data_IF_522038696979
#
_entry.id   IF_522038696979
#
_cell.length_a   1.000
_cell.length_b   1.000
_cell.length_c   1.000
_cell.angle_alpha   90.00
_cell.angle_beta   90.00
_cell.angle_gamma   90.00
#
_symmetry.space_group_name_H-M   'P 1'
#
loop_
_entity.id
_entity.type
_entity.pdbx_description
1 polymer ?
#
# COMPACT_ATOMS: atom_id res chain seq x y z
N UNK A 1 -2.14 2.39 -5.32
CA UNK A 1 -2.32 1.56 -3.98
C UNK A 1 -3.76 0.95 -4.57
N UNK A 2 -4.71 1.87 -4.62
CA UNK A 2 -6.29 1.93 -4.91
C UNK A 2 -6.20 0.48 -6.25
N UNK A 3 -5.60 0.80 -6.94
CA UNK A 3 -5.64 -0.55 -7.99
C UNK A 3 -5.31 -1.82 -7.96
N UNK A 4 -3.87 -2.12 -7.08
CA UNK A 4 -3.12 -3.10 -6.65
C UNK A 4 -4.45 -3.68 -5.98
N UNK A 5 -5.26 -3.22 -4.94
CA UNK A 5 -6.37 -3.69 -3.78
C UNK A 5 -7.21 -4.00 -4.52
N UNK A 6 -7.85 -3.59 -5.43
CA UNK A 6 -8.58 -4.41 -6.93
C UNK A 6 -8.17 -5.66 -7.55
N UNK A 7 -6.74 -5.75 -7.74
CA UNK A 7 -6.15 -6.63 -8.39
C UNK A 7 -6.52 -8.16 -7.77
N UNK A 8 -6.47 -7.19 -6.00
CA UNK A 8 -6.32 -8.67 -4.92
C UNK A 8 -7.76 -9.15 -4.62
N UNK A 9 -8.33 -8.32 -4.28
CA UNK A 9 -10.22 -8.85 -4.25
C UNK A 9 -10.56 -7.13 -3.69
N UNK A 10 -11.81 -7.40 -4.28
CA UNK A 10 -12.28 -5.68 -3.82
C UNK A 10 -12.98 -5.45 -2.30
N UNK A 11 -12.77 -6.44 -1.45
CA UNK A 11 -13.00 -6.64 -0.14
C UNK A 11 -11.83 -6.02 0.48
N UNK A 12 -10.62 -6.14 -0.23
CA UNK A 12 -9.20 -5.53 0.98
C UNK A 12 -9.67 -3.99 0.69
N UNK A 13 -9.86 -3.06 -0.03
CA UNK A 13 -10.54 -1.87 0.08
C UNK A 13 -11.43 -1.87 0.97
N UNK A 14 -12.38 -2.16 1.47
CA UNK A 14 -12.91 -2.53 3.15
C UNK A 14 -12.48 -2.00 4.14
N UNK A 15 -11.32 -3.65 4.19
CA UNK A 15 -10.95 -4.24 5.56
C UNK A 15 -9.35 -3.73 5.38
N UNK A 16 -9.11 -2.43 4.74
CA UNK A 16 -8.09 -1.66 4.34
C UNK A 16 -7.71 -0.81 5.46
N UNK A 17 -6.56 -0.93 6.64
CA UNK A 17 -6.31 -0.51 7.53
C UNK A 17 -5.52 0.69 6.96
N UNK A 18 -3.87 0.48 6.65
CA UNK A 18 -3.18 1.02 6.23
C UNK A 18 -1.44 0.42 5.04
N UNK A 19 -1.08 0.91 4.46
CA UNK A 19 -0.02 -0.13 3.97
C UNK A 19 1.41 0.58 4.50
N UNK A 20 2.41 0.35 4.31
CA UNK A 20 4.00 0.18 4.69
C UNK A 20 4.95 -0.08 3.52
N UNK A 21 5.72 1.02 2.57
CA UNK A 21 6.25 0.94 1.73
C UNK A 21 7.41 1.37 1.93
N UNK A 22 7.94 0.43 1.52
CA UNK A 22 10.01 0.52 1.55
C UNK A 22 10.32 0.69 -0.19
N UNK A 23 11.24 1.88 0.03
CA UNK A 23 11.76 2.50 -1.16
C UNK A 23 12.41 3.32 -1.51
N UNK A 24 13.64 3.55 -2.10
CA UNK A 24 15.00 3.71 -2.11
C UNK A 24 14.79 5.36 -2.06
N UNK A 25 13.65 5.36 -3.05
CA UNK A 25 13.14 6.84 -3.32
C UNK A 25 12.74 8.35 -2.12
N UNK A 26 12.22 7.25 -1.39
CA UNK A 26 11.56 7.98 -0.07
C UNK A 26 12.10 8.49 0.97
N UNK A 27 12.15 10.20 0.88
CA UNK A 27 13.00 10.49 2.12
C UNK A 27 12.45 9.83 3.67
N UNK A 28 11.84 9.03 4.33
CA UNK A 28 11.92 7.86 4.95
C UNK A 28 10.88 6.75 5.10
N UNK A 29 11.94 5.39 4.96
CA UNK A 29 11.85 4.13 4.65
C UNK A 29 11.67 3.41 6.03
N UNK A 30 11.08 2.85 6.21
CA UNK A 30 9.01 2.50 5.66
C UNK A 30 8.28 3.61 5.87
N UNK A 31 7.78 4.18 4.96
CA UNK A 31 6.62 5.04 4.76
C UNK A 31 5.29 4.20 5.09
N UNK A 32 4.37 4.80 6.34
CA UNK A 32 3.09 4.55 6.38
C UNK A 32 2.38 5.17 5.04
N UNK A 33 0.80 4.74 4.26
CA UNK A 33 0.99 5.11 3.30
C UNK A 33 -1.17 4.58 3.29
N UNK A 34 -2.01 5.34 2.54
CA UNK A 34 -2.86 5.10 2.09
C UNK A 34 -3.29 4.51 0.98
N UNK A 35 -4.54 4.43 0.55
CA UNK A 35 -5.09 3.65 -0.53
C UNK A 35 -5.09 5.05 -1.97
N UNK A 36 -4.22 6.07 -1.34
CA UNK A 36 -3.94 7.31 -2.94
C UNK A 36 -2.70 7.09 -3.17
N UNK A 37 -2.03 6.31 -2.11
CA UNK A 37 -0.31 6.56 -2.75
C UNK A 37 0.12 5.74 -4.02
N UNK A 38 0.75 6.47 -4.52
CA UNK A 38 1.05 6.18 -5.88
C UNK A 38 2.04 4.93 -6.00
N UNK A 39 2.30 3.86 -6.62
CA UNK A 39 3.03 2.89 -6.13
C UNK A 39 3.89 3.28 -7.31
N UNK A 40 5.47 2.66 -7.61
CA UNK A 40 6.39 2.83 -8.48
C UNK A 40 6.77 1.60 -8.45
N UNK A 41 7.65 1.49 -9.70
CA UNK A 41 8.44 0.27 -10.07
C UNK A 41 9.43 0.30 -8.81
N UNK A 42 9.69 -1.07 -8.35
CA UNK A 42 10.82 -1.24 -6.94
C UNK A 42 10.59 -1.20 -6.32
N UNK A 43 8.97 -0.78 -5.61
CA UNK A 43 8.41 -0.62 -4.64
C UNK A 43 7.69 -1.76 -3.52
N UNK A 44 8.54 -2.43 -2.62
CA UNK A 44 8.30 -3.08 -1.55
C UNK A 44 7.19 -2.60 -0.47
N UNK A 45 6.16 -2.99 -0.83
CA UNK A 45 4.72 -2.77 -0.46
C UNK A 45 4.12 -4.33 0.77
N UNK A 46 3.64 -3.68 2.06
CA UNK A 46 3.22 -4.60 2.90
C UNK A 46 1.55 -3.92 3.15
N UNK A 47 0.63 -4.64 3.48
CA UNK A 47 -0.19 -4.01 3.30
C UNK A 47 -1.22 -4.88 4.78
N UNK A 48 -1.63 -3.75 5.46
CA UNK A 48 -2.50 -4.01 6.60
C UNK A 48 -4.05 -4.02 6.88
N UNK A 49 -4.24 -4.96 7.04
CA UNK A 49 -6.11 -5.07 6.55
C UNK A 49 -6.53 -4.65 8.00
N UNK A 50 -7.62 -4.30 8.70
CA UNK A 50 -8.33 -4.05 9.89
C UNK A 50 -9.26 -5.84 10.21
N UNK A 51 -8.81 -6.14 11.72
CA UNK A 51 -9.39 -7.23 12.04
C UNK A 51 -10.86 -7.25 11.96
#
# INVERSE_FOLDING_TARGET
MSDLARQIHSDFIKKFSYAKVWSNRLKFSPQRVGLNFKLEDGDIVEIRLKS
#
